data_IF_250858093682
#
_entry.id   IF_250858093682
#
_cell.length_a   1.000
_cell.length_b   1.000
_cell.length_c   1.000
_cell.angle_alpha   90.00
_cell.angle_beta   90.00
_cell.angle_gamma   90.00
#
_symmetry.space_group_name_H-M   'P 1'
#
loop_
_entity.id
_entity.type
_entity.pdbx_description
1 polymer ?
#
# COMPACT_ATOMS: atom_id res chain seq x y z
N UNK A 1 9.98 10.86 -15.78
CA UNK A 1 10.00 10.23 -14.69
C UNK A 1 8.87 9.84 -13.63
N UNK A 2 8.51 8.91 -13.32
CA UNK A 2 7.66 8.37 -12.66
C UNK A 2 7.55 8.60 -10.99
N UNK A 3 6.38 9.12 -10.88
CA UNK A 3 6.14 9.44 -9.42
C UNK A 3 4.62 8.54 -8.62
N UNK A 4 5.08 7.98 -7.30
CA UNK A 4 4.65 7.33 -6.49
C UNK A 4 4.00 8.13 -5.37
N UNK A 5 3.42 8.03 -4.79
CA UNK A 5 2.01 8.43 -3.00
C UNK A 5 1.93 7.38 -2.74
N UNK A 6 2.81 6.95 -1.09
CA UNK A 6 2.86 5.84 -0.84
C UNK A 6 2.08 6.56 0.73
N UNK A 7 1.04 5.54 1.07
CA UNK A 7 -0.04 5.95 1.90
C UNK A 7 0.36 5.01 2.87
N UNK A 8 0.25 4.83 4.73
CA UNK A 8 0.46 3.88 5.69
C UNK A 8 -0.52 4.48 6.81
N UNK A 9 -1.00 3.42 7.73
CA UNK A 9 -1.75 3.24 8.53
C UNK A 9 -0.16 2.55 10.00
N UNK A 10 -0.19 3.08 10.33
CA UNK A 10 0.71 2.42 11.70
C UNK A 10 -0.26 2.59 13.24
N UNK A 11 -0.22 1.61 13.84
CA UNK A 11 -0.59 1.91 15.07
C UNK A 11 0.70 1.75 16.26
N UNK A 12 1.75 0.90 15.45
CA UNK A 12 3.09 -0.02 16.38
C UNK A 12 4.23 0.43 15.75
N UNK A 13 4.25 1.33 14.57
CA UNK A 13 5.44 1.59 13.62
C UNK A 13 5.92 0.77 12.53
N UNK A 14 4.55 -0.54 12.96
CA UNK A 14 5.40 -2.06 11.45
C UNK A 14 5.08 -1.27 10.49
N UNK A 15 3.87 -0.70 10.20
CA UNK A 15 3.56 -0.45 8.74
C UNK A 15 4.27 1.08 8.42
N UNK A 16 5.01 1.85 9.51
CA UNK A 16 5.46 2.97 9.01
C UNK A 16 6.80 2.58 8.31
N UNK A 17 7.45 1.68 9.17
CA UNK A 17 8.69 0.49 8.50
C UNK A 17 8.79 0.43 7.40
N UNK A 18 7.45 -0.79 6.97
CA UNK A 18 7.10 -1.16 5.63
C UNK A 18 7.01 -0.27 4.54
N UNK A 19 6.35 0.83 4.98
CA UNK A 19 6.17 2.19 4.09
C UNK A 19 7.59 2.77 3.83
N UNK A 20 8.61 2.65 4.41
CA UNK A 20 10.09 3.53 4.72
C UNK A 20 10.50 2.19 3.64
N UNK A 21 10.62 1.31 3.68
CA UNK A 21 11.40 0.43 3.06
C UNK A 21 11.02 0.38 1.49
N UNK A 22 9.54 0.41 1.40
CA UNK A 22 8.73 0.78 0.05
C UNK A 22 9.59 1.81 -0.86
N UNK A 23 9.64 3.30 0.11
CA UNK A 23 9.80 4.41 -0.05
C UNK A 23 11.28 4.26 -1.00
N UNK A 24 12.28 3.65 -0.11
CA UNK A 24 13.67 3.37 -0.21
C UNK A 24 13.77 2.86 -1.81
N UNK A 25 12.67 1.40 -1.80
CA UNK A 25 13.02 0.96 -2.58
C UNK A 25 12.63 1.21 -4.30
N UNK A 26 11.66 2.29 -4.29
CA UNK A 26 11.09 3.29 -5.26
C UNK A 26 12.32 4.37 -5.53
N UNK A 27 12.85 4.46 -4.74
CA UNK A 27 13.91 5.83 -5.05
C UNK A 27 15.08 5.30 -5.16
N UNK A 28 15.60 4.09 -5.03
CA UNK A 28 16.17 3.52 -5.53
C UNK A 28 16.05 2.94 -7.09
N UNK A 29 14.64 3.03 -7.83
CA UNK A 29 14.49 2.74 -9.37
C UNK A 29 14.29 4.56 -9.90
N UNK A 30 14.85 5.18 -9.35
CA UNK A 30 14.66 6.53 -9.61
C UNK A 30 13.24 6.96 -9.71
N UNK A 31 12.17 6.96 -9.04
CA UNK A 31 10.82 7.10 -8.89
C UNK A 31 10.89 8.22 -7.79
N UNK A 32 10.12 8.97 -8.76
CA UNK A 32 10.00 10.43 -6.90
C UNK A 32 8.81 9.41 -6.11
N UNK A 33 8.86 9.51 -4.82
CA UNK A 33 8.20 9.20 -3.38
C UNK A 33 7.64 10.23 -2.80
N UNK A 34 6.11 10.52 -2.55
CA UNK A 34 5.35 10.94 -1.19
C UNK A 34 4.90 10.11 -0.37
N UNK A 35 5.35 9.72 0.72
CA UNK A 35 5.21 8.89 1.81
C UNK A 35 3.74 9.75 3.16
N UNK A 36 2.72 9.89 2.76
CA UNK A 36 2.12 10.43 4.25
C UNK A 36 1.50 9.37 5.01
N UNK A 37 1.14 9.57 6.17
CA UNK A 37 0.35 8.80 7.46
C UNK A 37 -1.33 8.76 6.80
N UNK A 38 -2.02 8.29 6.95
CA UNK A 38 -3.19 7.77 6.16
C UNK A 38 -4.14 9.21 7.18
N UNK A 39 -4.10 9.07 8.46
CA UNK A 39 -5.06 10.07 8.63
C UNK A 39 -4.74 12.16 8.02
N UNK A 40 -3.31 11.98 7.44
CA UNK A 40 -3.04 13.16 6.82
C UNK A 40 -2.76 13.08 5.56
N UNK A 41 -3.81 12.00 4.80
CA UNK A 41 -3.64 11.65 3.25
C UNK A 41 -5.26 11.91 2.75
N UNK A 42 -5.24 11.78 1.56
CA UNK A 42 -6.79 12.16 0.94
C UNK A 42 -6.50 11.14 0.01
N UNK A 43 -7.41 10.42 -0.82
CA UNK A 43 -7.34 10.08 -1.84
C UNK A 43 -7.18 10.22 -2.79
N UNK A 44 -7.75 11.61 -3.43
CA UNK A 44 -7.35 12.26 -4.55
C UNK A 44 -5.64 12.33 -4.76
N UNK A 45 -5.14 12.63 -3.42
CA UNK A 45 -3.52 12.36 -3.75
C UNK A 45 -3.25 11.88 -4.85
N UNK A 46 -3.83 10.35 -5.10
CA UNK A 46 -3.45 9.60 -5.91
C UNK A 46 -3.82 10.26 -7.45
N UNK A 47 -4.49 10.67 -8.05
CA UNK A 47 -4.54 11.20 -9.00
C UNK A 47 -3.68 11.99 -9.75
N UNK A 48 -2.48 12.39 -9.26
CA UNK A 48 -1.33 13.29 -9.25
C UNK A 48 -0.07 12.41 -9.90
N UNK A 49 -0.17 11.03 -9.04
CA UNK A 49 1.06 9.99 -9.06
C UNK A 49 0.77 9.25 -9.73
N UNK A 50 1.67 8.43 -10.82
CA UNK A 50 1.53 7.69 -11.38
C UNK A 50 1.56 5.27 -10.78
N UNK A 51 1.76 5.61 -9.52
CA UNK A 51 2.02 4.70 -8.38
C UNK A 51 1.53 4.92 -7.63
N UNK A 52 -0.07 4.02 -6.64
CA UNK A 52 -0.21 4.54 -5.73
C UNK A 52 -0.02 2.86 -4.76
N UNK A 53 0.50 3.54 -3.40
CA UNK A 53 0.70 2.02 -2.61
C UNK A 53 0.03 2.99 -1.49
N UNK A 54 -0.64 2.06 -0.49
CA UNK A 54 -1.21 1.20 0.55
C UNK A 54 -0.29 0.80 1.60
N UNK A 55 -0.20 1.05 2.82
CA UNK A 55 0.62 0.32 3.61
C UNK A 55 -0.20 0.33 5.02
N UNK A 56 -0.73 -0.62 5.27
CA UNK A 56 -1.83 -0.76 6.73
C UNK A 56 -2.13 -2.25 6.84
N UNK A 57 -2.05 -1.89 8.46
CA UNK A 57 -2.34 -3.19 9.24
C UNK A 57 -3.66 -3.43 9.34
N UNK A 58 -3.88 -4.86 9.77
CA UNK A 58 -5.11 -5.34 9.99
C UNK A 58 -5.52 -5.23 11.59
N UNK A 59 -6.83 -4.52 11.94
CA UNK A 59 -7.20 -4.36 13.47
C UNK A 59 -8.17 -5.51 13.93
N UNK A 60 -8.12 -5.90 15.00
CA UNK A 60 -8.35 -7.39 15.71
C UNK A 60 -8.62 -8.94 15.29
N UNK A 61 -9.70 -9.54 15.87
CA UNK A 61 -10.06 -10.61 15.51
C UNK A 61 -10.16 -10.58 14.03
N UNK A 62 -11.67 -9.55 13.87
CA UNK A 62 -12.45 -9.80 12.77
C UNK A 62 -11.93 -9.02 11.33
N UNK A 63 -10.62 -8.68 11.52
CA UNK A 63 -9.71 -8.24 10.57
C UNK A 63 -10.60 -6.82 10.28
N UNK A 64 -10.95 -5.96 10.80
CA UNK A 64 -11.30 -4.53 10.90
C UNK A 64 -10.15 -3.71 10.27
N UNK A 65 -10.69 -2.76 9.72
CA UNK A 65 -9.88 -1.50 9.14
C UNK A 65 -9.67 -0.40 10.27
N UNK A 66 -7.99 -0.34 10.30
CA UNK A 66 -7.55 0.66 11.52
C UNK A 66 -8.58 2.07 11.60
N UNK A 67 -9.02 2.73 12.63
CA UNK A 67 -10.02 4.21 12.85
C UNK A 67 -9.75 5.00 11.92
N UNK A 68 -7.90 5.28 11.89
CA UNK A 68 -7.90 6.47 11.05
C UNK A 68 -7.88 5.83 9.01
N UNK A 69 -7.83 4.66 8.79
CA UNK A 69 -8.39 4.61 7.93
C UNK A 69 -9.61 4.30 7.41
N UNK A 70 -10.43 4.56 7.83
CA UNK A 70 -12.10 4.07 7.35
C UNK A 70 -12.50 5.08 6.38
N UNK A 71 -12.04 6.58 6.96
CA UNK A 71 -12.93 7.64 5.60
C UNK A 71 -11.63 7.28 4.49
N UNK A 72 -10.71 7.44 4.71
CA UNK A 72 -9.52 7.08 3.57
C UNK A 72 -10.54 5.94 2.38
N UNK A 73 -10.41 5.06 3.58
CA UNK A 73 -11.02 3.59 2.43
C UNK A 73 -12.25 3.90 1.70
N UNK A 74 -13.40 4.28 2.26
CA UNK A 74 -14.64 4.74 1.43
C UNK A 74 -14.38 5.63 0.90
N UNK A 75 -13.28 6.64 0.91
CA UNK A 75 -13.36 7.95 -0.02
C UNK A 75 -13.25 7.31 -1.45
N UNK A 76 -11.63 6.52 -1.62
CA UNK A 76 -10.99 5.39 -2.43
C UNK A 76 -12.14 4.78 -3.46
N UNK A 77 -12.82 4.81 -2.55
CA UNK A 77 -14.20 3.94 -3.70
C UNK A 77 -14.52 4.82 -4.63
N UNK A 78 -14.60 5.75 -4.24
CA UNK A 78 -15.28 7.17 -5.16
C UNK A 78 -14.24 8.01 -6.45
N UNK A 79 -13.10 7.34 -6.02
CA UNK A 79 -11.38 7.74 -6.79
C UNK A 79 -11.37 7.15 -8.69
N UNK A 80 -11.46 7.94 -9.42
CA UNK A 80 -11.08 7.23 -10.42
C UNK A 80 -9.36 7.04 -11.12
N UNK A 81 -8.91 6.10 -10.90
CA UNK A 81 -7.10 5.77 -11.09
C UNK A 81 -7.37 5.04 -12.19
N UNK A 82 -7.84 5.07 -13.40
CA UNK A 82 -7.70 4.39 -14.36
C UNK A 82 -6.48 5.14 -14.63
N UNK A 83 -5.38 4.16 -15.72
CA UNK A 83 -4.39 4.66 -16.21
C UNK A 83 -3.25 4.36 -14.76
N UNK A 84 -3.21 4.35 -13.52
CA UNK A 84 -2.39 4.36 -12.24
C UNK A 84 -2.14 2.66 -12.23
N UNK A 85 -1.02 2.53 -11.56
CA UNK A 85 -0.85 1.05 -11.29
C UNK A 85 -0.77 1.10 -9.58
N UNK A 86 -1.04 0.80 -9.25
CA UNK A 86 -1.35 0.10 -7.68
C UNK A 86 -0.74 -0.83 -6.96
N UNK A 87 -0.64 -0.89 -5.79
CA UNK A 87 0.12 -1.85 -4.63
C UNK A 87 0.04 -2.02 -3.02
N UNK A 88 -0.69 -2.96 -2.74
CA UNK A 88 -0.78 -3.17 -1.33
C UNK A 88 -0.10 -3.76 -0.54
N UNK A 89 0.23 -3.61 0.29
CA UNK A 89 1.09 -4.45 1.65
C UNK A 89 0.97 -3.99 3.24
N UNK A 90 1.06 -4.52 4.35
CA UNK A 90 1.03 -3.96 5.35
C UNK A 90 1.63 -5.91 6.23
N UNK A 91 1.08 -5.16 7.52
CA UNK A 91 1.76 -6.04 8.41
C UNK A 91 0.18 -6.15 9.31
N UNK A 92 0.29 -7.58 10.04
CA UNK A 92 -1.08 -8.33 10.73
C UNK A 92 -0.04 -8.89 11.79
N UNK A 93 -0.83 -9.53 12.58
CA UNK A 93 -0.91 -10.95 13.46
C UNK A 93 -1.25 -12.64 12.55
N UNK A 94 -0.47 -13.33 12.75
CA UNK A 94 -0.70 -14.73 12.01
C UNK A 94 -1.48 -15.11 13.72
N UNK A 95 -1.60 -14.65 14.25
CA UNK A 95 -2.29 -14.78 15.53
C UNK A 95 -4.06 -15.55 15.60
N UNK A 96 -4.06 -14.31 14.42
CA UNK A 96 -5.67 -13.76 14.06
C UNK A 96 -6.26 -14.70 12.90
N UNK A 97 -7.03 -15.05 12.52
CA UNK A 97 -7.92 -16.21 11.25
C UNK A 97 -7.57 -15.03 10.24
N UNK A 98 -7.97 -13.48 10.62
CA UNK A 98 -8.31 -13.14 9.35
C UNK A 98 -6.65 -11.86 9.20
N UNK A 99 -5.65 -12.92 9.33
CA UNK A 99 -4.14 -12.10 9.05
C UNK A 99 -3.88 -11.33 8.06
N UNK A 100 -3.81 -9.73 8.14
CA UNK A 100 -3.78 -8.99 6.99
C UNK A 100 -4.76 -8.68 6.09
N UNK A 101 -6.01 -9.09 6.55
CA UNK A 101 -7.38 -9.07 5.49
C UNK A 101 -7.50 -7.44 5.01
N UNK A 102 -7.24 -6.21 5.61
CA UNK A 102 -7.61 -5.29 5.05
C UNK A 102 -6.35 -4.68 4.45
N UNK A 103 -5.39 -5.23 3.67
CA UNK A 103 -4.34 -5.81 2.38
C UNK A 103 -5.35 -5.93 1.39
N UNK A 104 -6.06 -7.09 1.57
CA UNK A 104 -6.86 -7.73 0.83
C UNK A 104 -7.84 -6.89 0.04
N UNK A 105 -8.51 -6.05 1.19
CA UNK A 105 -9.75 -4.98 0.90
C UNK A 105 -9.27 -3.73 0.48
N UNK A 106 -8.21 -3.20 0.71
CA UNK A 106 -7.63 -1.77 -0.35
C UNK A 106 -7.00 -2.30 -1.40
N UNK A 107 -7.03 -3.79 -1.94
CA UNK A 107 -6.62 -4.51 -3.11
C UNK A 107 -7.89 -4.63 -3.87
N UNK A 108 -8.83 -4.95 -3.70
CA UNK A 108 -10.14 -5.12 -4.11
C UNK A 108 -11.00 -3.33 -4.92
N UNK A 109 -10.88 -2.38 -3.60
CA UNK A 109 -11.24 -0.97 -3.83
C UNK A 109 -10.09 -0.54 -5.23
N UNK A 110 -9.19 -0.84 -5.09
CA UNK A 110 -7.95 -0.41 -6.16
C UNK A 110 -8.43 -1.14 -7.27
N UNK A 111 -9.11 -1.86 -7.24
CA UNK A 111 -9.33 -2.82 -8.74
C UNK A 111 -10.57 -1.88 -9.26
N UNK A 112 -11.26 -1.88 -8.28
CA UNK A 112 -12.84 -0.90 -8.56
C UNK A 112 -12.43 0.80 -9.13
N UNK A 113 -11.33 1.17 -8.64
CA UNK A 113 -11.14 3.01 -9.05
C UNK A 113 -10.41 2.40 -10.61
N UNK A 114 -10.29 1.12 -11.14
CA UNK A 114 -9.79 1.13 -12.62
C UNK A 114 -8.50 0.95 -12.66
N UNK A 115 -7.53 1.29 -11.58
CA UNK A 115 -6.18 1.10 -11.41
C UNK A 115 -5.62 -0.25 -12.05
N UNK A 116 -4.30 -0.35 -12.15
CA UNK A 116 -4.26 -1.67 -12.91
C UNK A 116 -2.97 -2.50 -11.65
N UNK A 117 -3.29 -3.49 -11.64
CA UNK A 117 -2.10 -4.46 -10.54
C UNK A 117 -0.54 -4.27 -10.53
N UNK A 118 -0.09 -3.59 -9.99
CA UNK A 118 1.23 -4.11 -10.28
C UNK A 118 1.87 -4.81 -9.65
N UNK A 119 1.63 -5.58 -8.54
CA UNK A 119 2.22 -6.56 -7.94
C UNK A 119 1.46 -7.53 -6.77
N UNK A 120 1.20 -8.57 -6.84
CA UNK A 120 0.97 -9.03 -5.89
C UNK A 120 0.75 -8.38 -4.37
N UNK A 121 -0.28 -8.37 -3.18
CA UNK A 121 0.12 -8.31 -1.73
C UNK A 121 1.07 -8.92 -1.39
N UNK A 122 1.48 -7.94 -0.42
CA UNK A 122 2.42 -8.60 0.49
C UNK A 122 2.37 -7.84 2.11
N UNK A 123 2.09 -9.67 2.37
CA UNK A 123 1.68 -9.67 3.66
C UNK A 123 2.95 -9.52 4.80
N UNK A 124 3.10 -9.06 5.86
CA UNK A 124 3.83 -9.37 6.80
C UNK A 124 3.88 -9.48 7.90
N UNK A 125 4.10 -10.77 8.74
CA UNK A 125 3.42 -10.92 10.26
C UNK A 125 4.34 -10.02 11.16
N UNK A 126 3.75 -8.87 12.10
CA UNK A 126 4.23 -8.61 12.53
C UNK A 126 5.26 -7.25 12.04
N UNK A 127 6.53 -7.50 12.44
CA UNK A 127 7.89 -6.64 11.92
C UNK A 127 8.45 -7.50 10.75
N UNK A 128 8.68 -6.04 9.66
CA UNK A 128 9.38 -6.80 8.76
C UNK A 128 11.01 -7.56 9.00
N UNK A 129 11.29 -8.43 8.64
CA UNK A 129 12.63 -9.48 8.46
C UNK A 129 12.85 -9.33 7.32
N UNK A 130 14.54 -9.68 6.79
CA UNK A 130 15.08 -10.16 5.91
C UNK A 130 14.41 -10.39 4.63
N UNK A 131 13.63 -11.52 4.83
CA UNK A 131 13.17 -12.17 4.10
C UNK A 131 12.12 -11.16 3.58
N UNK A 132 11.35 -10.51 4.52
CA UNK A 132 10.19 -9.31 4.16
C UNK A 132 10.67 -8.44 3.23
N UNK A 133 12.02 -8.02 4.04
CA UNK A 133 12.45 -6.81 2.67
C UNK A 133 12.56 -6.97 1.76
N UNK A 134 13.12 -8.76 1.14
CA UNK A 134 13.45 -9.29 -0.02
C UNK A 134 11.74 -9.40 -0.75
N UNK A 135 10.78 -9.37 -0.40
CA UNK A 135 9.65 -9.26 -0.48
C UNK A 135 8.93 -8.03 -0.86
N UNK A 136 9.56 -7.34 -0.24
CA UNK A 136 8.95 -5.80 -0.70
C UNK A 136 9.65 -4.85 -1.73
N UNK A 137 10.80 -5.34 -1.78
CA UNK A 137 11.65 -4.77 -2.79
C UNK A 137 11.17 -5.64 -4.38
N UNK A 138 11.28 -6.90 -4.62
CA UNK A 138 10.59 -7.36 -5.57
C UNK A 138 8.94 -6.90 -5.95
N UNK A 139 8.27 -6.74 -5.12
CA UNK A 139 7.21 -6.15 -5.02
C UNK A 139 7.04 -4.80 -5.63
N UNK A 140 7.83 -4.02 -5.46
CA UNK A 140 8.03 -2.42 -5.72
C UNK A 140 9.33 -2.16 -7.26
N UNK A 141 9.55 -3.60 -7.64
CA UNK A 141 10.22 -3.44 -8.66
C UNK A 141 9.35 -4.16 -9.76
N UNK A 142 8.12 -5.19 -9.11
CA UNK A 142 7.63 -5.24 -10.20
C UNK A 142 6.42 -4.32 -10.67
N UNK A 143 6.10 -3.59 -9.53
CA UNK A 143 4.99 -2.29 -9.83
C UNK A 143 5.69 -1.09 -10.44
N UNK A 144 6.77 -0.78 -10.53
CA UNK A 144 7.48 -0.05 -11.50
C UNK A 144 7.76 -0.41 -12.99
N UNK A 145 7.93 -1.44 -13.11
CA UNK A 145 7.75 -2.41 -14.40
C UNK A 145 6.51 -2.67 -15.01
N UNK A 146 5.74 -3.06 -14.39
CA UNK A 146 4.47 -2.82 -15.02
C UNK A 146 3.61 -0.73 -15.43
N UNK A 147 4.20 -0.29 -13.91
CA UNK A 147 4.47 1.19 -14.55
C UNK A 147 4.62 2.01 -15.98
N UNK A 148 5.87 1.29 -16.06
CA UNK A 148 6.72 1.34 -16.55
C UNK A 148 6.51 0.44 -18.24
N UNK A 149 5.74 -0.42 -18.37
CA UNK A 149 4.59 -0.86 -19.54
C UNK A 149 3.24 -0.33 -19.78
N UNK A 150 3.09 0.26 -19.30
CA UNK A 150 1.81 1.47 -19.67
C UNK A 150 1.41 2.51 -21.00
#
# INVERSE_FOLDING_TARGET
MATAKVVYASMTGNNEEIAEIVEEALESLNVGVETTEISQADPADFEDSDICIVCSYTYGDDGDLPDEAVDFYEDLKDIDLTGKVYGVCGSGDTFYDDFCKVVDDFAAVFEQTGATKGSDVVKVDLSAEAEDIEHLEKFVSEIVAKQSAL
#
